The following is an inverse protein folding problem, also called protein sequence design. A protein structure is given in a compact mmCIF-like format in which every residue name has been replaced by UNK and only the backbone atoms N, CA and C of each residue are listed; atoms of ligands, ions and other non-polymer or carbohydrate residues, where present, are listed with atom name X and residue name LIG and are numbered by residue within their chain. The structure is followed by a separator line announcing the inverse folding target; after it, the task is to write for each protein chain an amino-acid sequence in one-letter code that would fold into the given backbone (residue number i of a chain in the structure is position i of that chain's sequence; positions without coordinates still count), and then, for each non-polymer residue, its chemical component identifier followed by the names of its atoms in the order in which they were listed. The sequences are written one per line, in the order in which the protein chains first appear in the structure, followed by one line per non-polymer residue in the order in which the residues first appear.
data_IF_851695734137
#
_entry.id   IF_851695734137
#
_cell.length_a   1.000
_cell.length_b   1.000
_cell.length_c   1.000
_cell.angle_alpha   90.00
_cell.angle_beta   90.00
_cell.angle_gamma   90.00
#
_symmetry.space_group_name_H-M   'P 1'
#
loop_
_entity.id
_entity.type
_entity.pdbx_description
1 polymer ?
#
# COMPACT_ATOMS: atom_id res chain seq x y z
N UNK A 1 -34.64 13.99 -11.30
CA UNK A 1 -33.77 14.19 -10.25
C UNK A 1 -33.26 12.58 -10.66
N UNK A 2 -31.54 12.68 -11.04
CA UNK A 2 -31.14 11.35 -10.52
C UNK A 2 -30.94 10.69 -9.50
N UNK A 3 -31.11 9.57 -9.48
CA UNK A 3 -31.33 8.71 -8.09
C UNK A 3 -30.25 8.49 -7.76
N UNK A 4 -29.27 8.59 -6.19
CA UNK A 4 -28.30 7.89 -6.11
C UNK A 4 -28.82 6.71 -5.77
N UNK A 5 -27.40 5.76 -6.36
CA UNK A 5 -27.46 4.61 -6.12
C UNK A 5 -26.95 4.21 -4.55
N UNK A 6 -27.49 3.12 -3.92
CA UNK A 6 -27.10 3.30 -2.27
C UNK A 6 -25.70 2.21 -2.77
N UNK A 7 -24.33 2.46 -2.15
CA UNK A 7 -23.21 1.98 -1.98
C UNK A 7 -23.52 0.64 -1.61
N UNK A 8 -23.01 -0.53 -2.53
CA UNK A 8 -23.37 -2.00 -1.90
C UNK A 8 -23.06 -2.45 -0.37
N UNK A 9 -23.36 -3.17 0.38
CA UNK A 9 -22.63 -3.31 1.56
C UNK A 9 -21.31 -3.90 1.37
N UNK A 10 -21.44 -5.02 0.67
CA UNK A 10 -19.70 -5.20 0.46
C UNK A 10 -18.94 -4.14 0.09
N UNK A 11 -18.95 -3.31 -0.41
CA UNK A 11 -17.94 -2.17 -0.97
C UNK A 11 -17.98 -1.44 0.41
N UNK A 12 -19.21 -1.21 1.26
CA UNK A 12 -19.04 -0.45 2.44
C UNK A 12 -18.06 -1.12 3.25
N UNK A 13 -18.05 -2.41 3.58
CA UNK A 13 -16.89 -3.04 4.63
C UNK A 13 -15.40 -2.97 3.98
N UNK A 14 -15.08 -2.89 2.70
CA UNK A 14 -14.35 -2.87 2.01
C UNK A 14 -13.63 -1.95 2.34
N UNK A 15 -14.19 -0.62 2.57
CA UNK A 15 -13.74 0.47 2.53
C UNK A 15 -13.20 0.81 4.13
N UNK A 16 -13.99 0.41 5.05
CA UNK A 16 -14.10 0.18 6.11
C UNK A 16 -12.23 -0.57 6.32
N UNK A 17 -12.72 -1.55 6.35
CA UNK A 17 -11.50 -2.57 6.24
C UNK A 17 -10.31 -1.98 5.93
N UNK A 18 -10.05 -1.49 4.27
CA UNK A 18 -8.76 -0.90 3.81
C UNK A 18 -8.71 0.60 4.38
N UNK A 19 -8.83 0.92 5.20
CA UNK A 19 -9.06 2.23 5.61
C UNK A 19 -7.79 1.92 6.91
N UNK A 20 -7.79 0.78 6.94
CA UNK A 20 -6.62 0.03 8.90
C UNK A 20 -7.39 1.07 9.59
N UNK A 21 -8.20 1.76 9.88
CA UNK A 21 -8.50 2.30 10.76
C UNK A 21 -8.21 4.13 10.51
N UNK A 22 -8.11 4.23 9.60
CA UNK A 22 -7.41 5.76 9.11
C UNK A 22 -7.98 6.43 8.13
N UNK A 23 -7.56 7.66 8.08
CA UNK A 23 -8.31 8.61 7.15
C UNK A 23 -7.27 8.78 5.78
N UNK A 24 -8.24 8.69 4.56
CA UNK A 24 -7.45 8.63 3.18
C UNK A 24 -6.72 9.95 3.59
N UNK A 25 -7.06 11.07 3.88
CA UNK A 25 -6.05 12.41 3.75
C UNK A 25 -4.76 12.11 4.53
N UNK A 26 -3.91 12.50 3.66
CA UNK A 26 -2.65 12.22 3.98
C UNK A 26 -2.15 12.54 5.37
N UNK A 27 -1.15 12.16 6.12
CA UNK A 27 -0.88 12.69 7.39
C UNK A 27 -2.11 12.97 8.79
N UNK A 28 -3.05 12.70 8.17
CA UNK A 28 -3.95 12.83 8.91
C UNK A 28 -4.10 11.92 10.48
N UNK A 29 -4.01 12.71 11.49
CA UNK A 29 -3.58 11.43 12.38
C UNK A 29 -5.45 11.08 13.50
N UNK A 30 -6.44 11.34 12.67
CA UNK A 30 -7.91 11.00 13.45
C UNK A 30 -8.14 9.85 12.94
N UNK A 31 -8.93 8.73 13.84
CA UNK A 31 -8.67 7.32 12.91
C UNK A 31 -10.19 7.24 12.95
N UNK A 32 -10.72 6.35 12.23
CA UNK A 32 -12.59 6.04 11.18
C UNK A 32 -13.45 6.07 12.27
N UNK A 33 -12.85 5.48 14.05
CA UNK A 33 -13.75 4.93 14.72
C UNK A 33 -13.05 5.98 15.78
N UNK A 34 -13.78 6.93 16.57
CA UNK A 34 -13.49 6.18 18.09
C UNK A 34 -13.86 5.90 19.06
N UNK A 35 -13.09 5.37 20.79
CA UNK A 35 -13.97 5.54 21.69
C UNK A 35 -14.18 6.74 22.56
N UNK A 36 -15.95 6.93 22.41
CA UNK A 36 -15.53 8.31 23.02
C UNK A 36 -16.19 8.13 24.41
N UNK A 37 -16.11 7.22 25.20
CA UNK A 37 -15.94 6.56 26.56
C UNK A 37 -15.74 5.08 26.67
N UNK A 38 -15.10 4.92 28.03
CA UNK A 38 -14.28 3.22 28.07
C UNK A 38 -15.46 2.52 27.32
N UNK A 39 -14.86 1.57 26.53
CA UNK A 39 -16.46 0.34 25.69
C UNK A 39 -16.70 0.91 25.03
N UNK A 40 -16.91 2.26 24.38
CA UNK A 40 -18.19 3.15 23.42
C UNK A 40 -17.74 3.17 21.97
N UNK A 41 -17.58 2.71 21.31
CA UNK A 41 -16.78 3.34 20.15
C UNK A 41 -18.05 3.72 19.09
N UNK A 42 -17.89 4.51 18.13
CA UNK A 42 -18.66 5.89 17.43
C UNK A 42 -17.65 5.72 15.61
N UNK A 43 -18.23 5.96 15.24
CA UNK A 43 -17.89 5.88 13.76
C UNK A 43 -17.36 7.72 13.32
N UNK A 44 -16.38 7.77 13.22
CA UNK A 44 -15.68 9.24 13.17
C UNK A 44 -15.50 9.20 11.45
N UNK A 45 -15.91 8.81 10.69
CA UNK A 45 -15.81 8.49 9.22
C UNK A 45 -16.70 8.31 8.11
N UNK A 46 -17.13 9.10 7.22
CA UNK A 46 -17.87 8.90 6.22
C UNK A 46 -17.36 8.33 4.78
N UNK A 47 -18.19 7.49 3.95
CA UNK A 47 -17.53 7.35 2.47
C UNK A 47 -18.31 8.73 1.63
N UNK A 48 -17.16 9.25 0.80
CA UNK A 48 -17.03 9.86 0.22
C UNK A 48 -16.92 9.85 -1.39
N UNK A 49 -17.37 10.44 -2.28
CA UNK A 49 -16.91 10.18 -3.78
C UNK A 49 -16.13 11.15 -3.99
N UNK A 50 -14.88 10.78 -4.95
CA UNK A 50 -14.32 11.44 -5.65
C UNK A 50 -15.06 12.47 -6.84
N UNK A 51 -15.98 11.97 -7.69
CA UNK A 51 -17.00 12.46 -8.19
C UNK A 51 -18.19 12.16 -7.96
N UNK A 52 -18.76 13.63 -7.62
CA UNK A 52 -20.41 13.58 -7.29
C UNK A 52 -20.84 13.39 -8.09
N UNK A 53 -22.03 12.60 -7.25
CA UNK A 53 -22.96 11.76 -8.02
C UNK A 53 -24.08 12.03 -8.36
N UNK A 54 -24.48 14.04 -7.44
CA UNK A 54 -25.57 14.11 -7.73
C UNK A 54 -25.32 15.45 -8.89
N UNK A 55 -26.54 15.70 -9.28
CA UNK A 55 -26.39 17.32 -9.75
C UNK A 55 -26.32 18.48 -8.55
N UNK A 56 -25.26 19.75 -8.80
CA UNK A 56 -25.20 20.52 -7.22
C UNK A 56 -24.47 20.09 -6.89
N UNK A 57 -23.64 18.25 -6.52
CA UNK A 57 -22.65 17.90 -5.45
C UNK A 57 -21.43 18.16 -6.18
N UNK A 58 -20.21 19.24 -5.31
CA UNK A 58 -19.30 18.71 -6.11
C UNK A 58 -18.53 18.40 -6.95
N UNK A 59 -17.58 18.56 -7.81
CA UNK A 59 -17.14 17.64 -8.67
C UNK A 59 -18.06 16.87 -9.90
N UNK A 60 -19.72 17.53 -9.91
CA UNK A 60 -20.32 16.16 -10.25
C UNK A 60 -20.24 17.06 -12.11
N UNK A 61 -20.10 16.02 -13.02
CA UNK A 61 -20.19 16.02 -14.09
C UNK A 61 -21.46 15.31 -14.81
N UNK A 62 -22.03 15.67 -15.98
CA UNK A 62 -23.68 14.76 -16.46
C UNK A 62 -22.70 13.32 -17.28
N UNK A 63 -23.38 12.31 -16.42
CA UNK A 63 -23.04 10.76 -16.93
C UNK A 63 -23.25 11.24 -18.46
N UNK A 64 -22.99 10.41 -19.57
CA UNK A 64 -23.51 10.43 -20.91
C UNK A 64 -23.84 8.66 -21.62
N UNK A 65 -23.22 7.99 -20.80
CA UNK A 65 -23.90 6.49 -20.51
C UNK A 65 -24.05 5.63 -19.20
N UNK A 66 -24.54 4.58 -19.33
CA UNK A 66 -25.28 4.49 -18.11
C UNK A 66 -23.88 3.39 -17.45
N UNK A 67 -22.80 3.10 -18.39
CA UNK A 67 -21.35 2.51 -18.15
C UNK A 67 -20.43 3.61 -17.09
N UNK A 68 -20.57 4.93 -17.46
CA UNK A 68 -19.97 6.36 -16.55
C UNK A 68 -20.96 6.17 -15.60
N UNK A 69 -22.11 6.08 -15.47
CA UNK A 69 -22.90 6.24 -14.01
C UNK A 69 -22.36 5.16 -13.07
N UNK A 70 -22.50 3.65 -13.82
CA UNK A 70 -21.93 2.48 -13.30
C UNK A 70 -20.64 2.72 -12.36
N UNK A 71 -19.42 2.85 -13.15
CA UNK A 71 -18.24 3.59 -13.14
C UNK A 71 -18.30 4.86 -12.08
N UNK A 72 -19.24 5.51 -12.35
CA UNK A 72 -18.79 6.97 -10.58
C UNK A 72 -19.55 6.10 -9.52
N UNK A 73 -20.30 5.05 -9.57
CA UNK A 73 -21.28 4.32 -8.40
C UNK A 73 -20.34 3.58 -7.95
N UNK A 74 -18.91 3.11 -8.46
CA UNK A 74 -17.94 1.77 -8.31
C UNK A 74 -17.07 2.41 -7.24
N UNK A 75 -16.41 1.27 -6.59
CA UNK A 75 -15.29 1.12 -5.32
C UNK A 75 -14.17 2.23 -5.61
N UNK A 76 -13.84 2.23 -7.08
CA UNK A 76 -12.49 3.37 -7.74
C UNK A 76 -12.80 4.64 -7.37
N UNK A 77 -14.12 5.16 -7.02
CA UNK A 77 -14.59 6.43 -7.22
C UNK A 77 -14.79 6.68 -5.45
N UNK A 78 -14.29 5.93 -4.39
CA UNK A 78 -14.64 5.71 -3.19
C UNK A 78 -13.90 6.01 -2.57
N UNK A 79 -13.50 7.42 -1.48
CA UNK A 79 -12.61 7.22 -0.65
C UNK A 79 -13.67 7.06 1.05
N UNK A 80 -12.86 6.44 2.38
CA UNK A 80 -12.99 7.15 3.64
C UNK A 80 -12.51 8.03 4.09
N UNK A 81 -13.26 8.90 4.73
CA UNK A 81 -12.62 10.12 5.29
C UNK A 81 -12.99 10.09 6.35
N UNK A 82 -12.03 11.15 7.24
CA UNK A 82 -12.86 11.46 8.92
C UNK A 82 -13.97 12.53 8.75
N UNK A 83 -14.77 12.84 9.42
CA UNK A 83 -15.99 13.97 9.55
C UNK A 83 -15.64 15.56 9.32
N UNK A 84 -13.97 15.67 9.66
CA UNK A 84 -13.59 16.77 9.46
C UNK A 84 -13.10 16.61 7.82
N UNK A 85 -12.72 16.02 7.75
CA UNK A 85 -12.23 16.31 6.20
C UNK A 85 -13.51 15.73 5.09
N UNK A 86 -13.93 15.27 5.27
CA UNK A 86 -15.72 14.78 4.33
C UNK A 86 -16.43 16.14 4.42
N UNK A 87 -16.15 16.75 5.38
CA UNK A 87 -16.95 18.32 5.45
C UNK A 87 -16.60 19.12 4.48
N UNK A 88 -15.16 19.39 4.37
CA UNK A 88 -14.59 19.78 3.43
C UNK A 88 -14.94 19.39 2.24
N UNK A 89 -14.52 18.41 2.07
CA UNK A 89 -14.61 17.49 0.50
C UNK A 89 -15.88 18.06 -0.19
N UNK A 90 -17.04 18.12 1.18
CA UNK A 90 -18.28 18.28 0.53
C UNK A 90 -18.62 19.13 0.27
N UNK A 91 -17.77 20.44 0.26
CA UNK A 91 -18.26 21.88 0.58
C UNK A 91 -18.20 22.34 -0.79
N UNK A 92 -19.65 23.01 -0.76
CA UNK A 92 -20.05 23.36 -2.29
C UNK A 92 -19.49 24.46 -3.02
N UNK A 93 -19.18 25.66 -1.93
CA UNK A 93 -18.06 26.46 -2.46
C UNK A 93 -16.32 25.99 -3.16
N UNK A 94 -16.03 25.90 -2.22
CA UNK A 94 -14.38 25.71 -2.06
C UNK A 94 -14.21 24.15 -2.09
N UNK A 95 -15.16 22.87 -2.08
CA UNK A 95 -14.88 21.78 -2.47
C UNK A 95 -14.14 21.30 -3.17
N UNK A 96 -14.70 21.67 -4.60
CA UNK A 96 -14.04 20.91 -5.75
C UNK A 96 -12.55 21.99 -6.19
N UNK A 97 -12.48 23.44 -5.94
CA UNK A 97 -11.15 23.97 -6.08
C UNK A 97 -10.24 23.02 -4.99
N UNK A 98 -10.45 22.36 -3.76
CA UNK A 98 -9.53 22.96 -2.86
C UNK A 98 -9.01 21.02 -2.99
N UNK A 99 -10.14 20.03 -3.03
CA UNK A 99 -10.49 18.93 -3.57
C UNK A 99 -10.79 18.24 -4.58
N UNK A 100 -9.53 18.87 -5.70
CA UNK A 100 -10.56 18.28 -7.37
C UNK A 100 -9.95 16.58 -7.21
N UNK A 101 -10.61 15.91 -8.36
CA UNK A 101 -10.86 14.59 -8.38
C UNK A 101 -8.97 13.47 -8.67
N UNK A 102 -8.65 14.98 -8.82
CA UNK A 102 -7.03 14.69 -9.42
C UNK A 102 -6.29 14.25 -7.64
N UNK A 103 -6.43 15.52 -6.96
CA UNK A 103 -6.01 15.31 -5.58
C UNK A 103 -7.02 14.17 -4.57
N UNK A 104 -8.21 13.78 -4.80
CA UNK A 104 -8.89 12.72 -4.03
C UNK A 104 -8.09 11.17 -4.47
N UNK A 105 -7.79 11.38 -5.94
CA UNK A 105 -6.85 10.22 -6.45
C UNK A 105 -6.10 9.90 -6.09
N UNK A 106 -5.27 10.51 -5.66
CA UNK A 106 -4.00 10.47 -5.03
C UNK A 106 -3.63 9.95 -3.72
N UNK A 107 -5.06 10.59 -3.13
CA UNK A 107 -5.05 10.50 -1.63
C UNK A 107 -5.54 8.46 -1.39
N UNK A 108 -6.30 8.35 -2.30
CA UNK A 108 -6.71 6.67 -2.18
C UNK A 108 -5.55 6.06 -2.72
N UNK A 109 -4.76 6.12 -3.99
CA UNK A 109 -3.59 5.65 -4.36
C UNK A 109 -2.68 5.65 -3.09
N UNK A 110 -2.12 6.55 -2.38
CA UNK A 110 -1.01 6.83 -1.72
C UNK A 110 -2.17 5.74 0.16
N UNK A 111 -3.09 6.10 0.39
CA UNK A 111 -3.74 5.01 1.48
C UNK A 111 -3.76 3.84 0.80
N UNK A 112 -3.74 3.00 -0.49
CA UNK A 112 -3.84 1.90 -0.79
C UNK A 112 -2.91 1.14 -1.11
N UNK A 113 -1.94 2.23 -1.62
CA UNK A 113 -0.52 1.71 -2.20
C UNK A 113 -0.32 0.62 -3.19
N UNK A 114 -0.01 -0.52 -3.20
CA UNK A 114 -0.16 -1.27 -4.22
C UNK A 114 -1.31 -2.22 -4.24
N UNK A 115 -2.28 -2.66 -3.44
CA UNK A 115 -3.15 -3.01 -3.41
C UNK A 115 -4.42 -2.38 -4.38
N UNK A 116 -3.97 -1.45 -4.41
CA UNK A 116 -5.01 -0.08 -5.04
C UNK A 116 -5.47 -1.07 -6.58
N UNK A 117 -3.90 -1.44 -7.21
CA UNK A 117 -4.59 -2.29 -8.85
C UNK A 117 -5.77 -3.23 -8.46
N UNK A 118 -5.58 -4.38 -7.17
CA UNK A 118 -6.52 -5.39 -7.09
C UNK A 118 -7.65 -4.90 -6.66
N UNK A 119 -7.55 -3.88 -6.00
CA UNK A 119 -8.96 -3.14 -5.39
C UNK A 119 -10.03 -2.36 -6.71
N UNK A 120 -9.43 -1.87 -7.46
CA UNK A 120 -9.41 -1.32 -8.31
C UNK A 120 -10.44 -1.64 -9.37
N UNK A 121 -9.93 -3.17 -9.47
CA UNK A 121 -10.92 -5.02 -10.09
C UNK A 121 -12.22 -4.52 -9.37
N UNK A 122 -12.58 -4.77 -7.84
CA UNK A 122 -14.09 -4.79 -7.64
C UNK A 122 -14.76 -3.82 -8.30
N UNK A 123 -15.25 -3.87 -9.44
CA UNK A 123 -16.21 -3.23 -10.09
C UNK A 123 -17.21 -3.22 -9.48
N UNK A 124 -18.62 -3.10 -10.17
CA UNK A 124 -20.07 -3.33 -9.58
C UNK A 124 -20.44 -5.16 -9.28
N UNK A 125 -19.74 -5.28 -8.63
CA UNK A 125 -19.80 -6.56 -7.48
C UNK A 125 -19.97 -7.49 -8.38
N UNK A 126 -19.12 -8.44 -7.87
CA UNK A 126 -19.49 -10.03 -7.67
C UNK A 126 -18.01 -10.07 -6.27
N UNK A 127 -19.35 -10.89 -5.10
CA UNK A 127 -18.93 -11.19 -3.99
C UNK A 127 -17.42 -11.85 -3.98
N UNK A 128 -17.18 -12.22 -4.77
CA UNK A 128 -16.13 -13.88 -5.05
C UNK A 128 -15.06 -12.58 -5.34
N UNK A 129 -14.95 -11.64 -6.30
CA UNK A 129 -14.04 -10.55 -6.25
C UNK A 129 -13.47 -9.99 -5.07
N UNK A 130 -14.35 -9.25 -4.30
CA UNK A 130 -13.75 -8.62 -2.95
C UNK A 130 -13.66 -9.92 -1.99
N UNK A 131 -13.78 -10.74 -2.53
CA UNK A 131 -13.37 -11.97 -1.03
C UNK A 131 -11.95 -11.92 -1.18
N UNK A 132 -11.35 -12.35 -2.99
CA UNK A 132 -10.33 -12.30 -3.24
C UNK A 132 -9.34 -11.43 -2.98
N UNK A 133 -9.98 -10.13 -3.04
CA UNK A 133 -9.24 -8.93 -2.86
C UNK A 133 -8.81 -8.72 -1.48
N UNK A 134 -9.75 -9.23 -0.50
CA UNK A 134 -10.07 -9.18 1.10
C UNK A 134 -9.07 -10.09 1.38
N UNK A 135 -8.85 -11.42 0.71
CA UNK A 135 -7.73 -12.39 1.24
C UNK A 135 -5.93 -11.95 0.74
N UNK A 136 -5.88 -11.26 -0.05
CA UNK A 136 -4.61 -10.99 -0.63
C UNK A 136 -4.49 -9.51 0.57
N UNK A 137 -5.28 -8.47 0.54
CA UNK A 137 -4.78 -7.45 1.48
C UNK A 137 -4.76 -7.65 3.05
N UNK A 138 -5.14 -9.37 3.71
CA UNK A 138 -5.91 -9.61 4.84
C UNK A 138 -4.69 -10.91 5.17
N UNK A 139 -3.95 -11.31 4.54
CA UNK A 139 -2.91 -11.93 4.67
C UNK A 139 -1.96 -11.83 5.92
N UNK A 140 -2.45 -12.99 6.94
CA UNK A 140 -2.28 -12.40 8.73
C UNK A 140 -0.66 -12.12 8.64
N UNK A 141 0.13 -11.16 9.67
CA UNK A 141 1.03 -10.62 9.83
C UNK A 141 2.29 -11.83 10.09
N UNK A 142 1.47 -13.30 10.60
CA UNK A 142 2.46 -13.90 11.07
C UNK A 142 2.47 -14.90 9.30
N UNK A 143 1.76 -15.22 8.88
CA UNK A 143 1.77 -15.81 7.71
C UNK A 143 3.08 -15.22 6.71
N UNK A 144 2.89 -13.51 6.61
CA UNK A 144 4.09 -12.52 6.01
C UNK A 144 5.22 -12.98 6.90
N UNK A 145 4.89 -12.99 7.93
CA UNK A 145 6.57 -13.02 8.64
C UNK A 145 7.41 -14.69 8.09
N UNK A 146 6.84 -15.82 8.55
CA UNK A 146 6.84 -17.18 7.95
C UNK A 146 7.30 -16.52 6.47
N UNK A 147 6.81 -16.05 5.48
CA UNK A 147 7.28 -16.12 4.20
C UNK A 147 8.92 -15.23 4.03
N UNK A 148 9.06 -14.60 4.84
CA UNK A 148 10.14 -13.51 4.89
C UNK A 148 11.03 -14.21 5.39
N UNK A 149 11.02 -14.97 6.91
CA UNK A 149 11.50 -15.97 7.24
C UNK A 149 12.48 -16.75 6.57
N UNK A 150 11.18 -17.78 5.85
CA UNK A 150 11.56 -18.74 4.76
C UNK A 150 12.13 -18.19 3.64
N UNK A 151 12.39 -17.03 3.21
CA UNK A 151 13.22 -16.37 2.11
C UNK A 151 14.17 -15.79 2.28
N UNK A 152 14.54 -15.75 4.00
CA UNK A 152 16.16 -14.98 4.66
C UNK A 152 16.73 -16.45 5.13
N UNK A 153 16.06 -17.50 5.08
CA UNK A 153 17.13 -18.73 5.53
C UNK A 153 17.51 -19.34 4.08
N UNK A 154 16.59 -19.13 2.89
CA UNK A 154 16.39 -19.57 1.81
C UNK A 154 18.23 -18.85 0.87
N UNK A 155 17.75 -17.29 1.07
CA UNK A 155 18.58 -16.40 0.25
C UNK A 155 19.68 -15.82 1.04
N UNK A 156 19.59 -15.43 2.69
CA UNK A 156 20.54 -15.03 3.06
C UNK A 156 20.14 -13.60 2.91
N UNK A 157 19.35 -12.84 1.91
CA UNK A 157 18.93 -11.35 1.86
C UNK A 157 17.36 -10.95 2.11
N UNK A 158 17.25 -9.79 2.03
CA UNK A 158 16.15 -9.11 2.18
C UNK A 158 15.67 -8.57 0.15
N UNK A 159 15.03 -8.97 0.21
CA UNK A 159 14.42 -7.98 -1.32
C UNK A 159 13.43 -7.36 -0.68
N UNK A 160 13.22 -5.98 -1.69
CA UNK A 160 12.48 -4.69 -1.89
C UNK A 160 11.14 -5.14 -1.47
N UNK A 161 10.01 -5.85 -1.56
CA UNK A 161 8.91 -6.67 -0.95
C UNK A 161 8.98 -7.25 0.36
N UNK A 162 9.97 -7.62 0.76
CA UNK A 162 10.33 -8.57 2.21
C UNK A 162 10.67 -7.19 2.92
N UNK A 163 11.84 -6.55 2.93
CA UNK A 163 11.59 -5.24 3.59
C UNK A 163 10.60 -4.67 4.19
N UNK A 164 9.44 -4.31 2.77
CA UNK A 164 8.27 -3.77 2.59
C UNK A 164 7.06 -3.63 3.55
N UNK A 165 7.00 -5.50 4.03
CA UNK A 165 6.39 -6.65 4.51
C UNK A 165 6.72 -6.12 5.80
N UNK A 166 8.14 -6.43 5.72
CA UNK A 166 8.69 -5.83 7.45
C UNK A 166 8.13 -4.58 7.96
N UNK A 167 8.61 -3.90 7.23
CA UNK A 167 8.17 -1.99 7.73
C UNK A 167 6.73 -2.30 7.78
N UNK A 168 5.56 -2.90 7.53
CA UNK A 168 4.49 -2.74 8.26
C UNK A 168 3.79 -3.48 8.70
N UNK A 169 4.88 -4.61 8.91
CA UNK A 169 4.34 -5.81 10.66
C UNK A 169 4.80 -4.72 12.13
N UNK A 170 5.94 -4.08 11.33
CA UNK A 170 6.35 -2.68 12.74
C UNK A 170 5.42 -1.97 12.81
N UNK A 171 4.92 -1.39 11.63
CA UNK A 171 3.72 -0.51 12.05
C UNK A 171 2.63 -0.98 12.86
N UNK A 172 1.82 -1.95 12.11
CA UNK A 172 0.89 -2.93 13.09
C UNK A 172 1.40 -3.30 14.24
N UNK A 173 2.36 -3.57 14.49
CA UNK A 173 2.91 -4.07 16.48
C UNK A 173 3.30 -2.85 16.83
N UNK A 174 3.55 -1.73 16.32
CA UNK A 174 3.41 -0.20 16.91
C UNK A 174 2.41 0.75 17.30
N UNK A 175 0.99 0.19 16.36
CA UNK A 175 0.29 1.29 16.75
C UNK A 175 -1.19 0.74 17.16
N UNK A 176 -0.77 -0.71 17.90
CA UNK A 176 -1.49 -2.23 18.12
C UNK A 176 -1.61 -1.46 19.97
N UNK A 177 -3.02 -1.41 20.46
CA UNK A 177 -2.57 -1.34 21.96
C UNK A 177 -2.34 -2.24 22.72
N UNK A 178 -1.52 -2.12 23.66
CA UNK A 178 -0.55 -3.30 24.26
C UNK A 178 0.70 -3.72 23.38
N UNK A 179 0.71 -2.78 22.18
CA UNK A 179 1.66 -2.96 21.36
C UNK A 179 2.94 -3.21 21.40
N UNK A 180 4.05 -3.38 20.82
CA UNK A 180 5.39 -3.31 21.27
C UNK A 180 5.88 -1.82 21.39
N UNK A 181 6.88 -1.47 22.92
CA UNK A 181 6.98 -0.41 23.35
C UNK A 181 7.71 0.45 22.27
N UNK A 182 7.55 1.56 21.97
CA UNK A 182 7.78 2.93 21.19
C UNK A 182 9.08 2.53 20.71
N UNK A 183 10.23 2.65 21.70
CA UNK A 183 11.52 2.25 21.85
C UNK A 183 11.82 1.23 20.95
N UNK A 184 10.97 -0.01 21.04
CA UNK A 184 11.34 -1.23 20.25
C UNK A 184 11.27 -1.26 18.84
N UNK A 185 9.63 -0.54 18.97
CA UNK A 185 9.53 -0.41 17.42
C UNK A 185 10.61 0.59 16.40
N UNK A 186 10.98 1.43 17.38
CA UNK A 186 11.90 2.52 16.42
C UNK A 186 13.76 2.09 16.50
N UNK A 187 13.64 1.23 17.16
CA UNK A 187 15.03 0.31 17.21
C UNK A 187 14.96 -1.13 16.04
N UNK A 188 13.69 -1.63 15.52
CA UNK A 188 13.24 -2.04 15.12
C UNK A 188 13.51 -1.65 13.17
N UNK A 189 13.07 -0.22 13.63
CA UNK A 189 12.85 0.32 12.08
C UNK A 189 14.47 1.00 11.64
N UNK A 190 15.37 1.41 12.66
CA UNK A 190 16.69 1.64 12.34
C UNK A 190 17.39 0.63 12.20
N UNK A 191 17.07 -0.75 12.53
CA UNK A 191 17.54 -1.53 12.18
C UNK A 191 17.19 -2.18 10.80
N UNK A 192 16.46 -2.27 10.55
CA UNK A 192 15.87 -2.50 8.74
C UNK A 192 16.23 -1.45 8.15
N UNK A 193 16.56 0.01 8.14
CA UNK A 193 16.98 0.68 7.78
C UNK A 193 18.59 0.58 7.49
N UNK A 194 19.36 0.68 8.69
CA UNK A 194 20.76 -0.36 8.76
C UNK A 194 20.97 -1.37 7.67
N UNK A 195 20.35 -2.21 7.65
CA UNK A 195 20.40 -3.27 6.68
C UNK A 195 19.86 -3.07 5.34
N UNK A 196 19.24 -1.98 5.19
CA UNK A 196 18.74 -1.66 3.54
C UNK A 196 20.35 -0.64 3.14
N UNK A 197 20.79 -0.30 4.31
CA UNK A 197 22.20 0.58 3.68
C UNK A 197 23.55 -0.31 3.45
N UNK A 198 23.66 -1.36 4.09
CA UNK A 198 24.67 -2.41 3.98
C UNK A 198 23.88 -2.85 2.06
N UNK A 199 24.96 -2.38 1.29
CA UNK A 199 24.51 -2.45 -0.04
C UNK A 199 25.19 -3.49 -0.73
N UNK A 200 25.06 -4.74 -0.52
CA UNK A 200 25.59 -6.01 -0.71
C UNK A 200 25.58 -6.64 -1.93
N UNK A 201 24.48 -5.83 -2.68
CA UNK A 201 23.97 -6.05 -4.32
C UNK A 201 24.92 -5.24 -4.88
N UNK A 202 25.44 -4.14 -4.55
CA UNK A 202 26.87 -3.38 -5.15
C UNK A 202 27.58 -3.73 -5.50
N UNK A 203 28.34 -4.36 -3.69
CA UNK A 203 29.63 -4.84 -3.54
C UNK A 203 29.40 -6.61 -4.05
N UNK A 204 28.28 -7.51 -4.29
CA UNK A 204 28.11 -8.60 -4.75
C UNK A 204 28.67 -8.45 -6.84
N UNK A 205 27.72 -6.98 -6.97
CA UNK A 205 27.92 -7.39 -8.44
C UNK A 205 29.23 -6.90 -8.96
N UNK A 206 29.55 -6.19 -8.08
CA UNK A 206 31.20 -5.67 -8.17
C UNK A 206 32.27 -6.81 -7.55
N UNK A 207 31.90 -7.41 -7.04
CA UNK A 207 32.82 -9.11 -6.55
C UNK A 207 32.17 -9.77 -8.01
N UNK A 208 31.51 -10.29 -8.44
CA UNK A 208 30.66 -10.92 -10.04
C UNK A 208 31.41 -10.80 -10.94
N UNK A 209 31.39 -9.26 -11.08
CA UNK A 209 32.78 -8.48 -12.27
C UNK A 209 33.73 -8.85 -12.02
N UNK A 210 34.28 -8.79 -11.14
CA UNK A 210 35.72 -8.84 -10.70
C UNK A 210 36.32 -10.62 -10.63
N UNK A 211 35.38 -11.73 -10.15
CA UNK A 211 35.32 -12.98 -10.82
C UNK A 211 35.26 -13.22 -11.95
N UNK A 212 34.18 -12.58 -12.32
CA UNK A 212 34.20 -12.88 -13.99
C UNK A 212 35.79 -12.40 -14.97
N UNK A 213 36.05 -11.30 -14.34
CA UNK A 213 37.40 -10.67 -15.04
C UNK A 213 38.68 -11.97 -14.82
N UNK A 214 38.24 -12.28 -13.64
CA UNK A 214 39.95 -13.11 -13.09
C UNK A 214 40.04 -14.91 -13.63
N UNK A 215 38.45 -15.08 -13.97
CA UNK A 215 38.36 -16.36 -14.39
C UNK A 215 38.40 -16.67 -15.88
N UNK A 216 38.40 -15.28 -16.48
CA UNK A 216 38.81 -15.30 -18.34
C UNK A 216 40.73 -14.84 -18.16
N UNK A 217 41.00 -14.58 -16.98
CA UNK A 217 42.58 -14.28 -17.11
C UNK A 217 43.15 -15.27 -16.68
N UNK A 218 42.98 -16.53 -15.98
CA UNK A 218 43.50 -17.91 -15.77
C UNK A 218 43.85 -18.44 -16.74
N UNK A 219 43.12 -18.74 -18.14
CA UNK A 219 43.74 -19.41 -19.25
C UNK A 219 44.65 -18.76 -19.74
N UNK A 220 44.80 -17.53 -20.09
CA UNK A 220 45.97 -16.88 -20.57
C UNK A 220 47.20 -16.84 -19.75
N UNK A 221 47.05 -16.81 -18.75
CA UNK A 221 48.33 -16.79 -17.74
C UNK A 221 48.76 -18.38 -17.89
N UNK A 222 47.86 -19.72 -17.30
CA UNK A 222 48.24 -20.96 -17.62
C UNK A 222 48.97 -20.91 -18.99
N UNK A 223 48.60 -20.45 -19.87
CA UNK A 223 49.25 -20.50 -21.36
C UNK A 223 49.93 -20.06 -21.74
N UNK A 224 50.45 -18.88 -20.76
CA UNK A 224 51.65 -18.54 -20.37
C UNK A 224 52.63 -19.15 -19.79
N UNK A 225 52.19 -19.50 -18.91
CA UNK A 225 52.85 -20.08 -18.50
C UNK A 225 53.12 -22.20 -18.80
N UNK A 226 52.36 -22.75 -19.24
CA UNK A 226 52.93 -23.46 -20.43
C UNK A 226 53.89 -23.08 -21.27
N UNK A 227 53.72 -21.92 -21.79
CA UNK A 227 54.84 -21.53 -22.77
C UNK A 227 56.23 -21.18 -22.48
N UNK A 228 56.27 -20.91 -21.25
CA UNK A 228 57.75 -20.90 -20.50
C UNK A 228 58.02 -22.20 -19.90
N UNK A 229 56.97 -23.16 -19.96
CA UNK A 229 58.09 -24.26 -19.39
C UNK A 229 58.06 -24.95 -20.66
N UNK A 230 57.50 -25.43 -21.62
CA UNK A 230 57.86 -25.71 -22.81
C UNK A 230 59.25 -25.16 -23.67
N UNK A 231 59.50 -23.87 -22.97
CA UNK A 231 60.89 -23.35 -23.80
C UNK A 231 62.21 -24.09 -22.53
N UNK A 232 61.87 -24.82 -21.51
CA UNK A 232 63.11 -25.49 -20.57
C UNK A 232 63.12 -26.47 -21.52
#
# INVERSE_FOLDING_TARGET
MEKRLTIPAAAQAALWVLSNGRCYAPGCPFPVINEVRPGVFKKNAQIAHIRGVKRGAPRFRECRSEEERRERESFKNLIIVCLSHHSEIDDKKEGEKLYPPEVLHEWKRKHEGQYGAALNTIGPISEEALTEALAEAFTPPVVRLEKIADSLERTGSLNAEALQDLRQIIDVLHTAPGGVEERTAHNLMVSADTLSHLNLDNSSKVLLQASDMLSKLIPIIDARIQQLGGMM
#
